data_IF_517180893124
#
_entry.id   IF_517180893124
#
_cell.length_a   1.000
_cell.length_b   1.000
_cell.length_c   1.000
_cell.angle_alpha   90.00
_cell.angle_beta   90.00
_cell.angle_gamma   90.00
#
_symmetry.space_group_name_H-M   'P 1'
#
loop_
_entity.id
_entity.type
_entity.pdbx_description
1 polymer ?
#
# COMPACT_ATOMS: atom_id res chain seq x y z
N UNK A 1 3.21 11.47 -1.99
CA UNK A 1 2.90 10.03 -1.45
C UNK A 1 2.58 8.92 -1.89
N UNK A 2 2.72 8.10 -2.84
CA UNK A 2 1.52 7.59 -3.39
C UNK A 2 0.76 6.27 -2.58
N UNK A 3 -0.33 6.44 -2.52
CA UNK A 3 -1.64 5.57 -1.45
C UNK A 3 -1.78 4.58 -2.62
N UNK A 4 -1.51 3.12 -2.07
CA UNK A 4 -1.90 1.94 -2.26
C UNK A 4 -3.30 1.51 -1.50
N UNK A 5 -4.32 0.70 -2.03
CA UNK A 5 -5.48 0.52 -1.11
C UNK A 5 -4.78 -0.94 -0.54
N UNK A 6 -5.27 -1.57 0.52
CA UNK A 6 -4.69 -2.56 1.74
C UNK A 6 -6.29 -4.04 1.03
N UNK A 7 -6.51 -4.21 0.10
CA UNK A 7 -7.58 -4.94 -0.15
C UNK A 7 -7.19 -6.26 -0.92
N UNK A 8 -8.01 -7.24 -1.23
CA UNK A 8 -8.53 -8.19 -2.06
C UNK A 8 -9.93 -8.07 -2.80
N UNK A 9 -10.69 -7.39 -2.03
CA UNK A 9 -12.34 -6.79 -2.19
C UNK A 9 -12.22 -6.27 -3.83
N UNK A 10 -12.70 -6.55 -4.62
CA UNK A 10 -12.44 -5.99 -5.99
C UNK A 10 -13.57 -4.94 -5.98
N UNK A 11 -15.24 -4.99 -5.30
CA UNK A 11 -15.83 -3.93 -5.11
C UNK A 11 -15.13 -2.87 -4.10
N UNK A 12 -14.25 -2.89 -3.19
CA UNK A 12 -13.69 -2.19 -2.18
C UNK A 12 -12.41 -1.31 -3.34
N UNK A 13 -11.89 -1.52 -3.76
CA UNK A 13 -11.09 -1.40 -4.68
C UNK A 13 -11.49 -0.61 -6.02
N UNK A 14 -12.30 -0.94 -6.64
CA UNK A 14 -13.42 -0.21 -7.95
C UNK A 14 -13.64 1.30 -7.16
N UNK A 15 -14.35 1.47 -6.05
CA UNK A 15 -14.90 2.29 -5.13
C UNK A 15 -13.91 3.44 -4.73
N UNK A 16 -12.67 2.27 -4.20
CA UNK A 16 -11.58 3.75 -3.91
C UNK A 16 -10.84 3.93 -4.72
N UNK A 17 -10.65 3.47 -6.28
CA UNK A 17 -10.11 3.75 -7.65
C UNK A 17 -10.84 4.74 -8.03
N UNK A 18 -12.23 4.91 -8.46
CA UNK A 18 -13.40 5.72 -8.40
C UNK A 18 -12.92 6.96 -8.13
N UNK A 19 -12.74 7.01 -6.56
CA UNK A 19 -11.95 8.19 -5.60
C UNK A 19 -10.65 9.05 -6.69
N UNK A 20 -10.19 8.51 -7.64
CA UNK A 20 -8.95 8.97 -8.27
C UNK A 20 -7.82 9.03 -7.54
N UNK A 21 -7.59 8.49 -6.25
CA UNK A 21 -6.30 8.77 -5.15
C UNK A 21 -5.77 6.95 -5.33
N UNK A 22 -6.19 6.53 -5.95
CA UNK A 22 -5.01 4.93 -5.95
C UNK A 22 -3.99 4.91 -6.87
N UNK A 23 -2.91 4.91 -6.62
CA UNK A 23 -1.63 4.50 -7.56
C UNK A 23 -1.28 2.74 -7.33
N UNK A 24 -2.10 2.21 -6.48
CA UNK A 24 -1.12 0.37 -6.29
C UNK A 24 -2.73 -0.34 -4.83
N UNK A 25 -2.12 -1.23 -5.28
CA UNK A 25 -2.46 -2.13 -4.43
C UNK A 25 -1.88 -2.92 -3.50
N UNK A 26 -2.07 -4.05 -2.13
CA UNK A 26 -1.30 -4.31 -1.36
C UNK A 26 -2.76 -5.62 -1.23
N UNK A 27 -1.98 -6.74 -1.56
CA UNK A 27 -2.93 -8.34 -0.67
C UNK A 27 -1.95 -8.62 0.00
N UNK A 28 -2.76 -9.52 0.65
CA UNK A 28 -1.77 -10.68 1.43
C UNK A 28 -2.75 -11.86 1.80
N UNK A 29 -2.12 -13.04 2.11
CA UNK A 29 -2.99 -14.37 2.51
C UNK A 29 -4.49 -14.28 3.08
N UNK A 30 -4.46 -13.44 4.32
CA UNK A 30 -5.64 -13.03 5.30
C UNK A 30 -6.82 -12.33 4.68
N UNK A 31 -6.10 -11.90 3.44
CA UNK A 31 -7.34 -10.77 2.49
C UNK A 31 -7.81 -11.56 1.82
N UNK A 32 -7.12 -12.93 0.71
CA UNK A 32 -7.68 -13.16 -0.50
C UNK A 32 -8.15 -14.66 0.32
N UNK A 33 -8.05 -14.75 1.27
CA UNK A 33 -9.01 -15.69 2.24
C UNK A 33 -9.93 -15.53 2.48
N UNK A 34 -10.59 -13.91 2.70
CA UNK A 34 -12.01 -13.58 2.77
C UNK A 34 -12.66 -13.22 2.38
N UNK A 35 -12.27 -13.11 0.93
CA UNK A 35 -12.62 -12.97 -0.47
C UNK A 35 -13.17 -14.10 -1.00
N UNK A 36 -12.61 -15.35 -0.71
CA UNK A 36 -12.45 -17.15 -1.04
C UNK A 36 -12.31 -17.05 -2.74
N UNK A 37 -12.33 -16.34 -3.58
CA UNK A 37 -11.50 -17.04 -4.77
C UNK A 37 -10.22 -16.90 -5.23
N UNK A 38 -10.68 -17.72 -6.24
CA UNK A 38 -8.69 -18.14 -6.65
C UNK A 38 -8.10 -17.04 -6.86
N UNK A 39 -6.62 -17.23 -5.89
CA UNK A 39 -5.79 -16.07 -6.03
C UNK A 39 -5.59 -15.34 -7.30
N UNK A 40 -5.26 -16.21 -8.76
CA UNK A 40 -4.55 -15.80 -9.93
C UNK A 40 -5.39 -15.08 -10.56
N UNK A 41 -7.16 -15.37 -10.58
CA UNK A 41 -8.18 -14.51 -11.04
C UNK A 41 -8.28 -13.38 -10.25
N UNK A 42 -8.48 -13.64 -8.88
CA UNK A 42 -8.44 -12.32 -8.26
C UNK A 42 -7.19 -11.46 -8.51
N UNK A 43 -6.16 -11.76 -8.43
CA UNK A 43 -4.88 -11.08 -9.05
C UNK A 43 -4.98 -9.92 -10.41
N UNK A 44 -5.38 -11.00 -11.42
CA UNK A 44 -5.63 -10.32 -12.93
C UNK A 44 -6.87 -9.49 -13.17
N UNK A 45 -8.04 -9.77 -12.04
CA UNK A 45 -8.95 -9.06 -12.22
C UNK A 45 -8.78 -7.44 -11.35
N UNK A 46 -8.02 -7.78 -10.31
CA UNK A 46 -7.18 -6.55 -9.49
C UNK A 46 -6.40 -5.39 -10.62
N UNK A 47 -5.30 -6.39 -11.16
CA UNK A 47 -4.37 -5.40 -12.43
C UNK A 47 -5.15 -4.47 -12.99
N UNK A 48 -6.54 -5.45 -13.71
CA UNK A 48 -7.35 -4.66 -14.86
C UNK A 48 -7.82 -3.53 -14.47
N UNK A 49 -8.02 -3.56 -12.96
CA UNK A 49 -9.15 -2.09 -12.14
C UNK A 49 -7.87 -1.32 -12.16
N UNK A 50 -6.67 -1.67 -11.36
CA UNK A 50 -5.29 -0.52 -11.24
C UNK A 50 -4.37 -0.34 -11.83
N UNK A 51 -4.59 0.57 -12.82
CA UNK A 51 -2.99 0.77 -13.24
C UNK A 51 -1.92 1.35 -12.89
N UNK A 52 -1.53 0.25 -11.91
CA UNK A 52 -0.12 0.11 -10.65
C UNK A 52 0.10 -1.08 -10.19
N UNK A 53 1.37 -0.87 -9.66
CA UNK A 53 1.54 -1.98 -9.08
C UNK A 53 0.66 -3.14 -8.15
N UNK A 54 0.61 -3.93 -7.97
CA UNK A 54 -0.30 -4.83 -7.37
C UNK A 54 0.84 -5.77 -6.61
N UNK A 55 0.94 -5.74 -5.00
CA UNK A 55 1.58 -6.85 -4.45
C UNK A 55 0.31 -8.14 -4.50
N UNK A 56 0.82 -9.15 -4.85
CA UNK A 56 0.63 -10.29 -4.33
C UNK A 56 2.00 -11.31 -3.89
N UNK A 57 1.44 -12.20 -3.27
CA UNK A 57 2.40 -12.68 -1.65
C UNK A 57 2.60 -13.96 -1.65
N UNK A 58 3.77 -14.48 -1.56
CA UNK A 58 4.21 -15.92 -1.48
C UNK A 58 4.20 -16.55 -0.09
N UNK A 59 3.67 -18.19 -0.21
CA UNK A 59 3.32 -18.46 0.99
C UNK A 59 4.75 -19.56 1.49
N UNK A 60 5.48 -19.71 0.86
CA UNK A 60 6.11 -20.86 0.53
C UNK A 60 7.40 -20.09 1.75
N UNK A 61 8.67 -21.44 2.56
CA UNK A 61 9.41 -21.05 3.81
C UNK A 61 10.56 -20.68 2.79
N UNK A 62 11.07 -21.61 2.10
CA UNK A 62 12.85 -21.91 1.56
C UNK A 62 12.82 -20.63 0.41
N UNK A 63 14.14 -20.66 0.21
CA UNK A 63 14.51 -19.80 -0.96
C UNK A 63 13.77 -20.24 -2.26
N UNK A 64 14.39 -21.45 -2.90
CA UNK A 64 14.25 -22.57 -3.82
C UNK A 64 12.52 -22.36 -4.21
N UNK A 65 11.93 -22.28 -3.10
CA UNK A 65 10.24 -22.39 -3.55
C UNK A 65 9.43 -21.39 -3.35
N UNK A 66 10.26 -20.05 -2.89
CA UNK A 66 10.18 -18.58 -3.04
C UNK A 66 10.03 -18.27 -4.33
N UNK A 67 11.29 -18.28 -4.77
CA UNK A 67 11.30 -17.75 -6.34
C UNK A 67 10.78 -18.71 -7.07
N UNK A 68 10.40 -19.76 -6.99
CA UNK A 68 9.59 -20.37 -8.42
C UNK A 68 7.96 -19.89 -8.18
N UNK A 69 7.65 -19.89 -6.95
CA UNK A 69 6.38 -19.17 -6.76
C UNK A 69 6.16 -17.78 -7.08
N UNK A 70 7.53 -17.00 -6.97
CA UNK A 70 7.73 -15.27 -7.34
C UNK A 70 7.48 -15.30 -9.13
N UNK A 71 7.52 -16.27 -9.22
CA UNK A 71 8.07 -16.19 -10.64
C UNK A 71 7.02 -16.04 -11.57
N UNK A 72 5.76 -17.39 -11.04
CA UNK A 72 4.65 -17.95 -11.25
C UNK A 72 3.62 -16.50 -10.69
N UNK A 73 3.92 -16.20 -10.08
CA UNK A 73 3.11 -15.10 -8.88
C UNK A 73 3.42 -13.66 -10.71
N UNK A 74 4.27 -13.51 -10.61
CA UNK A 74 4.84 -12.31 -11.48
C UNK A 74 4.46 -12.19 -13.10
N UNK A 75 4.08 -13.63 -13.70
CA UNK A 75 4.02 -14.12 -14.66
C UNK A 75 2.39 -13.77 -15.26
N UNK A 76 1.52 -13.47 -14.03
CA UNK A 76 0.06 -13.40 -14.03
C UNK A 76 -0.13 -11.95 -14.85
N UNK A 77 0.32 -10.99 -14.41
CA UNK A 77 0.68 -9.35 -14.97
C UNK A 77 1.68 -8.67 -15.26
N UNK A 78 1.51 -8.05 -15.78
CA UNK A 78 2.84 -6.73 -15.75
C UNK A 78 2.83 -5.85 -14.37
N UNK A 79 1.83 -5.82 -13.81
CA UNK A 79 1.48 -4.91 -12.54
C UNK A 79 1.64 -5.54 -11.45
N UNK A 80 2.26 -7.13 -11.59
CA UNK A 80 2.55 -7.65 -10.27
C UNK A 80 3.51 -7.64 -9.31
N UNK A 81 4.16 -7.68 -8.56
CA UNK A 81 5.01 -6.66 -7.71
C UNK A 81 4.81 -8.07 -6.32
N UNK A 82 5.66 -9.08 -6.85
CA UNK A 82 5.75 -10.28 -5.95
C UNK A 82 6.36 -9.99 -4.32
N UNK A 83 5.53 -9.94 -3.27
CA UNK A 83 5.22 -9.70 -1.99
C UNK A 83 6.26 -11.03 -0.97
N UNK A 84 6.71 -10.88 -0.24
CA UNK A 84 7.68 -12.05 0.21
C UNK A 84 8.39 -11.60 1.39
N UNK A 85 7.68 -12.97 2.30
CA UNK A 85 8.04 -12.13 3.86
C UNK A 85 9.78 -11.91 4.17
N UNK A 86 9.82 -11.35 5.10
CA UNK A 86 10.90 -11.22 5.59
C UNK A 86 11.44 -12.55 6.56
N UNK A 87 12.95 -12.69 5.79
CA UNK A 87 13.84 -13.52 6.51
C UNK A 87 15.08 -13.81 6.05
N UNK A 88 15.51 -15.02 6.51
CA UNK A 88 16.90 -15.87 5.33
C UNK A 88 16.37 -15.59 4.18
N UNK A 89 15.93 -16.53 4.09
CA UNK A 89 15.34 -17.02 2.58
C UNK A 89 14.53 -15.97 1.49
N UNK A 90 13.77 -15.38 2.57
CA UNK A 90 12.99 -13.79 1.60
C UNK A 90 14.25 -13.30 0.96
N UNK A 91 15.18 -13.01 1.52
CA UNK A 91 16.41 -12.48 1.05
C UNK A 91 17.16 -12.91 0.16
N UNK A 92 17.00 -14.64 0.40
CA UNK A 92 18.04 -15.14 -1.06
C UNK A 92 17.45 -15.14 -2.07
N UNK A 93 15.54 -15.15 -1.87
CA UNK A 93 14.20 -14.84 -3.16
C UNK A 93 14.26 -13.57 -3.46
N UNK A 94 14.20 -12.56 -3.02
CA UNK A 94 14.54 -11.02 -3.18
C UNK A 94 15.75 -11.06 -4.41
N UNK A 95 17.07 -11.45 -3.80
CA UNK A 95 18.03 -11.01 -4.19
C UNK A 95 17.76 -11.94 -5.78
N UNK A 96 17.76 -12.73 -5.85
CA UNK A 96 17.64 -13.80 -7.14
C UNK A 96 16.49 -13.38 -8.01
N UNK A 97 15.09 -12.82 -7.58
CA UNK A 97 13.81 -12.14 -8.29
C UNK A 97 14.14 -10.81 -8.88
N UNK A 98 15.03 -9.91 -8.30
CA UNK A 98 15.44 -9.09 -8.73
C UNK A 98 16.72 -9.32 -9.68
N UNK A 99 17.44 -10.05 -10.05
CA UNK A 99 18.37 -10.18 -10.28
C UNK A 99 17.84 -10.79 -12.06
N UNK A 100 16.58 -11.10 -12.11
CA UNK A 100 15.82 -11.19 -13.14
C UNK A 100 14.92 -10.30 -13.65
N UNK A 101 14.83 -9.34 -13.05
CA UNK A 101 13.88 -7.77 -12.71
C UNK A 101 12.45 -7.85 -12.43
N UNK A 102 12.50 -9.25 -12.40
CA UNK A 102 11.22 -9.05 -10.97
C UNK A 102 11.20 -8.01 -10.03
N UNK A 103 10.03 -7.18 -9.93
CA UNK A 103 9.62 -6.62 -8.80
C UNK A 103 9.33 -6.65 -7.71
N UNK A 104 10.10 -7.00 -6.07
CA UNK A 104 9.98 -7.57 -5.40
C UNK A 104 9.13 -6.62 -3.83
N UNK A 105 8.45 -6.25 -3.04
CA UNK A 105 7.89 -6.01 -1.74
C UNK A 105 7.97 -6.74 -0.82
N UNK A 106 8.97 -6.71 0.24
CA UNK A 106 9.60 -6.93 1.58
C UNK A 106 8.59 -7.09 2.53
N UNK A 107 7.33 -7.87 3.05
CA UNK A 107 6.50 -7.62 3.83
C UNK A 107 7.11 -8.38 4.78
N UNK A 108 6.04 -8.08 6.68
CA UNK A 108 6.43 -8.44 7.92
C UNK A 108 7.92 -7.54 8.69
N UNK A 109 8.11 -6.46 8.41
CA UNK A 109 9.30 -5.35 8.00
C UNK A 109 8.96 -5.28 9.73
N UNK A 110 9.96 -5.20 10.99
CA UNK A 110 9.37 -4.62 12.30
C UNK A 110 10.73 -3.98 13.02
N UNK A 111 11.98 -3.65 12.10
CA UNK A 111 13.10 -2.93 12.53
C UNK A 111 13.53 -2.40 11.39
N UNK A 112 14.82 -0.82 11.43
CA UNK A 112 15.23 -0.55 10.59
C UNK A 112 16.06 -1.53 9.77
N UNK A 113 16.93 -2.30 10.54
CA UNK A 113 17.90 -3.18 10.32
C UNK A 113 17.44 -4.31 9.57
N UNK A 114 15.96 -5.08 9.73
CA UNK A 114 15.34 -5.73 8.36
C UNK A 114 15.17 -4.66 7.22
N UNK A 115 15.13 -3.54 7.14
CA UNK A 115 14.68 -2.48 6.18
C UNK A 115 15.95 -2.51 5.31
N UNK A 116 17.33 -2.05 5.81
CA UNK A 116 18.61 -2.18 5.70
C UNK A 116 18.90 -2.97 4.37
N UNK A 117 18.60 -4.37 5.27
CA UNK A 117 18.87 -5.61 4.62
C UNK A 117 17.93 -5.81 3.11
N UNK A 118 17.31 -5.13 2.88
CA UNK A 118 16.03 -4.97 1.99
C UNK A 118 16.53 -4.59 0.82
N UNK A 119 16.96 -3.16 1.42
CA UNK A 119 17.11 -2.58 0.43
C UNK A 119 18.94 -2.92 -0.38
N UNK A 120 19.90 -3.78 0.12
CA UNK A 120 20.81 -4.18 -0.05
C UNK A 120 20.60 -5.63 -0.99
N UNK A 121 19.37 -5.87 -0.55
CA UNK A 121 18.84 -7.13 -1.72
C UNK A 121 18.34 -6.67 -2.69
N UNK A 122 18.00 -5.44 -3.03
CA UNK A 122 17.76 -4.63 -4.17
C UNK A 122 15.90 -4.60 -4.07
N UNK A 123 15.29 -4.99 -3.25
CA UNK A 123 14.09 -4.89 -3.22
C UNK A 123 13.49 -3.69 -3.99
N UNK A 124 12.23 -3.33 -4.51
CA UNK A 124 11.72 -2.65 -5.25
C UNK A 124 10.54 -1.75 -3.66
N UNK A 125 10.33 -2.53 -2.85
CA UNK A 125 9.55 -1.99 -1.62
C UNK A 125 9.87 -2.60 -0.41
N UNK A 126 9.81 -1.88 0.74
CA UNK A 126 9.76 -2.50 2.13
C UNK A 126 8.45 -2.17 2.68
N UNK A 127 7.92 -2.92 3.40
CA UNK A 127 6.51 -2.83 3.90
C UNK A 127 6.83 -3.08 5.89
N UNK A 128 7.33 -1.83 6.05
CA UNK A 128 7.11 -1.90 7.57
C UNK A 128 5.94 -1.50 8.34
N UNK A 129 5.64 -2.32 9.29
CA UNK A 129 3.95 -2.49 9.76
C UNK A 129 4.60 -2.18 11.34
N UNK A 130 3.72 -0.94 11.13
CA UNK A 130 3.37 0.35 11.64
C UNK A 130 2.10 -0.31 12.71
N UNK A 131 0.79 -0.62 12.53
CA UNK A 131 -0.47 -1.16 13.18
C UNK A 131 0.19 -1.88 14.13
N UNK A 132 0.94 -2.53 14.01
CA UNK A 132 1.30 -4.42 14.39
C UNK A 132 2.36 -3.59 15.39
N UNK A 133 3.48 -2.95 15.43
CA UNK A 133 4.12 -2.12 16.57
C UNK A 133 3.34 -1.84 17.76
N UNK A 134 2.43 -0.27 17.22
CA UNK A 134 1.43 -0.34 18.15
C UNK A 134 0.46 -1.01 18.90
N UNK A 135 0.02 -2.50 18.37
CA UNK A 135 -0.39 -3.26 19.02
C UNK A 135 0.12 -4.07 20.42
N UNK A 136 1.48 -4.01 20.07
CA UNK A 136 2.44 -4.26 21.09
C UNK A 136 3.30 -3.27 21.97
N UNK A 137 2.39 -1.99 22.32
CA UNK A 137 2.63 -0.72 22.95
C UNK A 137 3.88 -0.04 22.31
N UNK A 138 4.52 -0.28 21.15
CA UNK A 138 5.50 0.50 20.10
C UNK A 138 5.20 1.87 19.53
N UNK A 139 6.06 2.81 19.19
CA UNK A 139 5.55 3.35 18.23
C UNK A 139 5.87 3.08 16.79
N UNK A 140 5.24 2.44 16.01
CA UNK A 140 5.44 1.98 14.83
C UNK A 140 5.93 3.45 14.03
N UNK A 141 5.70 4.33 14.10
CA UNK A 141 5.69 5.53 13.37
C UNK A 141 7.62 5.94 13.32
N UNK A 142 7.83 5.77 14.75
CA UNK A 142 9.36 5.89 14.65
C UNK A 142 9.96 4.77 13.82
N UNK A 143 9.45 3.66 13.77
CA UNK A 143 10.52 2.79 12.85
C UNK A 143 10.26 3.64 11.20
N UNK A 144 9.34 3.67 10.99
CA UNK A 144 9.46 4.75 9.59
C UNK A 144 10.34 5.85 9.67
N UNK A 145 10.48 6.72 10.58
CA UNK A 145 11.50 7.81 11.17
C UNK A 145 12.69 7.40 10.47
N UNK A 146 12.95 6.12 12.11
CA UNK A 146 14.55 5.75 11.21
C UNK A 146 14.99 5.61 9.71
N UNK A 147 14.29 4.32 9.33
CA UNK A 147 14.30 3.70 7.92
C UNK A 147 14.71 5.01 7.02
N UNK A 148 13.73 6.18 6.76
CA UNK A 148 14.01 7.02 6.25
C UNK A 148 15.13 7.68 6.29
N UNK A 149 15.56 8.04 7.35
CA UNK A 149 16.73 8.73 7.90
C UNK A 149 17.74 8.03 7.22
N UNK A 150 17.90 6.68 7.73
CA UNK A 150 18.87 5.72 6.96
C UNK A 150 18.88 5.56 5.73
N UNK A 151 17.99 5.42 5.03
CA UNK A 151 17.79 5.59 3.58
C UNK A 151 18.48 6.90 2.59
N UNK A 152 18.24 7.87 3.21
CA UNK A 152 18.73 9.43 2.98
C UNK A 152 19.95 9.38 2.97
N UNK A 153 21.16 8.57 4.10
CA UNK A 153 22.38 8.55 3.92
C UNK A 153 23.29 7.77 2.96
N UNK A 154 21.80 7.09 2.03
CA UNK A 154 22.64 6.18 1.18
C UNK A 154 22.07 6.55 -0.22
N UNK A 155 22.20 7.42 -0.82
CA UNK A 155 21.95 7.23 -2.10
C UNK A 155 21.35 6.58 -3.41
N UNK A 156 22.48 5.60 -2.90
CA UNK A 156 22.24 4.18 -4.33
C UNK A 156 21.42 3.54 -3.88
N UNK A 157 20.80 3.51 -2.93
CA UNK A 157 19.38 2.48 -2.20
C UNK A 157 18.20 3.20 -3.42
N UNK A 158 17.45 2.58 -4.17
CA UNK A 158 16.32 2.35 -4.59
C UNK A 158 15.16 2.01 -4.09
N UNK A 159 15.35 1.60 -3.29
CA UNK A 159 14.12 1.05 -2.43
C UNK A 159 13.31 1.93 -2.10
N UNK A 160 11.77 2.16 -2.52
CA UNK A 160 10.75 2.68 -1.89
C UNK A 160 10.16 2.29 -0.59
N UNK A 161 10.30 3.25 0.96
CA UNK A 161 9.59 2.38 1.88
C UNK A 161 7.48 2.67 1.83
N UNK A 162 7.38 1.44 2.06
CA UNK A 162 5.76 1.22 2.09
C UNK A 162 5.34 0.88 3.26
N UNK A 163 4.77 1.97 3.69
CA UNK A 163 3.73 2.32 5.09
C UNK A 163 2.65 1.18 4.95
N UNK A 164 2.99 -0.19 5.88
CA UNK A 164 2.21 -1.21 6.25
C UNK A 164 1.30 -1.11 7.52
N UNK A 165 -0.01 -1.73 7.21
CA UNK A 165 -0.56 -2.28 8.99
C UNK A 165 -1.11 -0.61 9.39
N UNK A 166 -1.47 0.60 8.33
CA UNK A 166 -2.19 1.79 8.63
C UNK A 166 -3.41 1.33 9.64
N UNK A 167 -4.05 1.94 10.43
CA UNK A 167 -5.02 1.87 11.45
C UNK A 167 -5.69 3.03 11.28
N UNK A 168 -5.13 4.33 11.08
CA UNK A 168 -5.95 5.25 11.31
C UNK A 168 -5.31 6.86 10.33
N UNK A 169 -6.02 7.69 9.99
CA UNK A 169 -5.55 9.12 9.40
C UNK A 169 -4.12 9.38 9.94
N UNK A 170 -4.16 8.81 11.37
CA UNK A 170 -2.87 9.81 12.00
C UNK A 170 -1.84 8.95 11.68
N UNK A 171 -1.58 7.87 11.30
CA UNK A 171 -0.43 6.85 10.55
C UNK A 171 -0.72 7.37 9.05
N UNK A 172 -1.29 8.03 8.28
CA UNK A 172 -1.18 8.51 7.36
C UNK A 172 -0.75 9.94 7.29
N UNK A 173 -1.20 10.80 7.87
CA UNK A 173 -0.53 12.28 8.07
C UNK A 173 0.88 11.97 8.33
N UNK A 174 1.22 11.05 9.33
CA UNK A 174 2.92 10.61 9.44
C UNK A 174 3.53 10.61 8.56
N UNK A 175 3.57 9.45 7.94
CA UNK A 175 4.01 8.94 7.32
C UNK A 175 4.27 10.26 5.81
N UNK A 176 3.28 10.95 5.30
CA UNK A 176 3.44 11.91 4.25
C UNK A 176 4.48 13.21 4.82
N UNK A 177 4.36 13.44 6.27
CA UNK A 177 4.86 14.56 6.72
C UNK A 177 6.84 13.50 7.01
N UNK A 178 7.02 12.84 7.34
CA UNK A 178 8.30 11.56 7.15
C UNK A 178 8.83 11.43 6.09
N UNK A 179 8.01 11.33 5.03
CA UNK A 179 8.10 11.73 3.30
C UNK A 179 8.24 10.27 2.91
N UNK A 180 8.00 9.34 3.36
CA UNK A 180 7.41 8.24 3.24
C UNK A 180 7.00 8.01 1.83
N UNK A 181 7.08 6.77 1.18
CA UNK A 181 7.26 7.07 -0.64
C UNK A 181 5.62 6.88 -0.94
N UNK A 182 5.32 5.20 -0.17
CA UNK A 182 4.07 4.63 -0.13
C UNK A 182 3.76 4.89 1.42
N UNK A 183 2.02 4.66 1.06
CA UNK A 183 1.69 4.38 1.89
C UNK A 183 0.21 3.29 1.81
N UNK A 184 0.19 2.06 2.39
CA UNK A 184 -1.20 0.86 1.87
C UNK A 184 -2.20 1.23 2.97
N UNK A 185 -3.27 1.58 2.08
CA UNK A 185 -4.78 1.77 3.48
C UNK A 185 -5.63 1.24 3.41
N UNK A 186 -6.20 0.56 4.42
CA UNK A 186 -6.88 -0.33 4.41
C UNK A 186 -8.46 0.29 2.98
N UNK A 187 -9.46 0.32 3.08
CA UNK A 187 -10.31 1.24 2.55
C UNK A 187 -11.44 1.91 3.47
N UNK A 188 -11.82 1.53 4.15
CA UNK A 188 -12.39 2.33 5.78
C UNK A 188 -11.80 3.67 6.31
N UNK A 189 -10.01 3.62 5.94
CA UNK A 189 -9.06 4.78 6.54
C UNK A 189 -9.48 5.74 5.33
N UNK A 190 -9.09 5.14 3.65
CA UNK A 190 -9.31 5.86 2.45
C UNK A 190 -10.53 6.79 2.81
N UNK A 191 -11.63 5.98 3.28
CA UNK A 191 -12.95 6.94 3.35
C UNK A 191 -12.89 8.36 4.70
N UNK A 192 -11.89 7.71 5.50
CA UNK A 192 -11.85 8.60 6.30
C UNK A 192 -11.02 10.14 6.49
N UNK A 193 -10.42 9.98 5.20
CA UNK A 193 -9.31 11.37 4.81
C UNK A 193 -10.21 11.81 4.08
N UNK A 194 -11.32 11.61 3.75
CA UNK A 194 -12.22 12.32 2.67
C UNK A 194 -13.36 12.77 3.89
N UNK A 195 -13.64 12.70 5.23
CA UNK A 195 -14.89 12.96 6.13
C UNK A 195 -14.13 13.91 6.80
N UNK A 196 -14.44 15.20 7.08
CA UNK A 196 -14.16 16.31 8.13
C UNK A 196 -15.59 16.75 8.35
N UNK A 197 -15.85 17.10 10.37
CA UNK A 197 -17.24 17.66 10.11
C UNK A 197 -17.72 19.14 9.97
N UNK A 198 -16.33 19.96 9.71
CA UNK A 198 -16.42 21.08 9.35
C UNK A 198 -16.70 21.23 7.66
N UNK A 199 -16.11 20.14 6.57
CA UNK A 199 -16.72 20.50 5.85
C UNK A 199 -18.03 20.00 5.41
N UNK A 200 -18.68 19.19 6.32
CA UNK A 200 -19.73 18.76 5.98
C UNK A 200 -20.69 19.76 6.74
N UNK A 201 -20.42 20.45 7.42
CA UNK A 201 -21.19 21.93 8.25
C UNK A 201 -21.05 23.07 7.10
N UNK A 202 -19.91 22.47 6.62
CA UNK A 202 -19.90 24.07 5.12
C UNK A 202 -20.68 23.96 4.14
N UNK A 203 -21.13 22.81 3.98
CA UNK A 203 -21.34 22.12 2.49
C UNK A 203 -23.17 22.87 3.08
N UNK A 204 -23.28 22.48 4.32
CA UNK A 204 -24.78 22.60 4.24
C UNK A 204 -25.11 23.92 4.26
N UNK A 205 -23.87 24.59 5.35
CA UNK A 205 -24.03 26.40 5.27
C UNK A 205 -24.15 26.98 3.42
N UNK A 206 -23.16 26.42 2.59
CA UNK A 206 -23.48 26.66 1.07
C UNK A 206 -24.42 26.53 0.54
N UNK A 207 -25.23 25.13 0.79
CA UNK A 207 -26.42 24.73 0.21
C UNK A 207 -27.79 25.88 0.83
N UNK A 208 -27.51 26.11 1.86
CA UNK A 208 -28.60 26.85 2.57
C UNK A 208 -28.19 28.61 2.15
N UNK A 209 -27.36 29.02 1.55
CA UNK A 209 -27.22 30.17 1.22
C UNK A 209 -27.18 30.15 -0.46
N UNK A 210 -26.92 29.47 -1.25
CA UNK A 210 -27.41 29.14 -2.32
C UNK A 210 -28.84 29.41 -2.70
N UNK A 211 -29.92 28.92 -1.71
CA UNK A 211 -31.15 28.89 -1.87
C UNK A 211 -31.68 30.16 -1.97
N UNK A 212 -30.54 31.09 -1.24
CA UNK A 212 -30.90 32.66 -0.93
C UNK A 212 -30.68 33.78 -2.64
N UNK A 213 -30.18 33.09 -3.24
CA UNK A 213 -30.01 33.72 -4.59
C UNK A 213 -30.57 33.49 -5.64
N UNK A 214 -31.13 34.85 -5.76
CA UNK A 214 -32.33 34.58 -6.86
C UNK A 214 -32.11 33.79 -8.49
N UNK A 215 -32.78 33.49 -8.94
CA UNK A 215 -33.23 31.94 -9.76
C UNK A 215 -32.58 32.79 -11.24
N UNK A 216 -32.55 34.03 -11.65
CA UNK A 216 -31.99 34.43 -12.57
C UNK A 216 -30.31 34.51 -12.42
N UNK A 217 -29.66 34.38 -11.33
CA UNK A 217 -28.34 34.46 -11.28
C UNK A 217 -28.06 33.26 -10.87
N UNK A 218 -28.63 32.30 -11.01
CA UNK A 218 -28.14 30.33 -11.41
C UNK A 218 -28.05 30.26 -11.88
N UNK A 219 -26.75 29.14 -13.03
CA UNK A 219 -26.29 27.98 -13.28
C UNK A 219 -27.57 27.12 -13.70
N UNK A 220 -28.05 26.67 -14.41
CA UNK A 220 -28.84 25.50 -15.07
C UNK A 220 -28.50 24.59 -14.11
N UNK A 221 -28.80 23.91 -13.41
CA UNK A 221 -28.85 22.55 -13.07
C UNK A 221 -29.37 21.48 -13.97
N UNK A 222 -28.00 21.24 -14.70
CA UNK A 222 -28.17 19.53 -15.42
C UNK A 222 -28.52 18.13 -14.76
#
# INVERSE_FOLDING_TARGET
>A
MKFFIDSADVGEIRKANEMGCVDGVTTNPSLLAKVGRPLNETILEICNIVDGPVSAECVSLDAPSLIEEGRELAAIHKNVVVKIPMGEEGMKAVKALTAEGIRTNVTLVFSANQALLCAKAGATYVSPFVGRLDDISQDGMHLIADILEIFRNYPGFTTEVLVASVRNPVHVLESARLGAHVATLPFNVIKQLAHHPLTESGIQKFLSDWEKVPKAAKLPTG
#
